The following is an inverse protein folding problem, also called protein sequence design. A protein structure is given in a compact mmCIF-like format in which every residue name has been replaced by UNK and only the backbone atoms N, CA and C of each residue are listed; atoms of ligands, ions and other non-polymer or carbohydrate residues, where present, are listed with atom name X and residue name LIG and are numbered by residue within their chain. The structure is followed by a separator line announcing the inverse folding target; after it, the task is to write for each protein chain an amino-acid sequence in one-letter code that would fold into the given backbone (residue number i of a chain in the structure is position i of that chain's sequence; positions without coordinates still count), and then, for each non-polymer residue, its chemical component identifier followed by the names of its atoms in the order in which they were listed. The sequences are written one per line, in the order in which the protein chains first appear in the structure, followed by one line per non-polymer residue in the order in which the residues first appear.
data_IF_280633128755
#
_entry.id   IF_280633128755
#
_cell.length_a   1.000
_cell.length_b   1.000
_cell.length_c   1.000
_cell.angle_alpha   90.00
_cell.angle_beta   90.00
_cell.angle_gamma   90.00
#
_symmetry.space_group_name_H-M   'P 1'
#
loop_
_entity.id
_entity.type
_entity.pdbx_description
1 polymer ?
#
# COMPACT_ATOMS: atom_id res chain seq x y z
N UNK A 1 -22.57 -23.09 -10.27
CA UNK A 1 -21.43 -22.59 -10.32
C UNK A 1 -20.41 -24.08 -9.40
N UNK A 2 -19.64 -24.48 -10.31
CA UNK A 2 -19.02 -25.83 -9.62
C UNK A 2 -18.05 -25.94 -8.67
N UNK A 3 -17.79 -24.07 -8.42
CA UNK A 3 -17.09 -23.77 -7.09
C UNK A 3 -17.92 -23.20 -5.26
N UNK A 4 -18.84 -24.48 -5.38
CA UNK A 4 -19.81 -24.64 -4.32
C UNK A 4 -19.53 -23.75 -3.03
N UNK A 5 -19.38 -22.25 -2.81
CA UNK A 5 -19.77 -21.70 -1.98
C UNK A 5 -19.18 -20.51 -2.20
N UNK A 6 -19.90 -19.22 -2.06
CA UNK A 6 -19.56 -17.63 -2.28
C UNK A 6 -18.51 -17.72 -1.36
N UNK A 7 -17.40 -16.79 -1.92
CA UNK A 7 -16.72 -16.38 -1.17
C UNK A 7 -16.78 -15.76 0.09
N UNK A 8 -16.90 -16.52 1.50
CA UNK A 8 -17.06 -16.02 3.01
C UNK A 8 -16.87 -14.84 3.62
N UNK A 9 -17.31 -14.03 3.98
CA UNK A 9 -16.45 -12.55 3.95
C UNK A 9 -14.98 -12.90 4.92
N UNK A 10 -15.38 -13.38 5.90
CA UNK A 10 -14.05 -13.61 7.03
C UNK A 10 -12.90 -14.93 5.94
N UNK A 11 -13.28 -15.36 4.94
CA UNK A 11 -12.71 -16.15 4.18
C UNK A 11 -11.93 -15.11 3.51
N UNK A 12 -12.73 -13.63 2.66
CA UNK A 12 -12.29 -12.81 1.89
C UNK A 12 -11.16 -12.01 2.36
N UNK A 13 -11.52 -11.36 3.68
CA UNK A 13 -10.66 -11.05 4.94
C UNK A 13 -9.23 -11.43 5.39
N UNK A 14 -9.27 -12.44 5.58
CA UNK A 14 -8.29 -13.70 5.90
C UNK A 14 -7.63 -13.55 4.66
N UNK A 15 -7.74 -13.69 3.52
CA UNK A 15 -6.80 -13.72 1.96
C UNK A 15 -6.42 -11.99 1.93
N UNK A 16 -7.01 -11.15 2.22
CA UNK A 16 -6.53 -9.73 1.97
C UNK A 16 -5.34 -9.63 2.73
N UNK A 17 -5.60 -9.94 4.05
CA UNK A 17 -4.52 -9.90 5.06
C UNK A 17 -3.48 -10.16 4.93
N UNK A 18 -3.34 -11.80 3.89
CA UNK A 18 -2.27 -12.35 3.91
C UNK A 18 -1.59 -11.65 2.48
N UNK A 19 -2.41 -11.17 1.22
CA UNK A 19 -1.97 -10.81 0.16
C UNK A 19 -1.13 -9.35 1.11
N UNK A 20 -1.17 -9.09 1.88
CA UNK A 20 -0.96 -7.73 2.45
C UNK A 20 0.50 -8.08 3.28
N UNK A 21 0.73 -9.31 4.12
CA UNK A 21 1.44 -9.63 3.95
C UNK A 21 2.78 -9.69 3.28
N UNK A 22 2.71 -10.82 2.29
CA UNK A 22 3.29 -11.05 1.22
C UNK A 22 3.60 -9.71 0.30
N UNK A 23 2.88 -8.49 -0.04
CA UNK A 23 3.42 -7.69 -0.81
C UNK A 23 4.37 -6.91 0.36
N UNK A 24 4.26 -6.94 1.40
CA UNK A 24 4.96 -6.47 2.42
C UNK A 24 6.29 -7.08 2.08
N UNK A 25 6.48 -8.42 2.70
CA UNK A 25 7.56 -9.11 2.67
C UNK A 25 8.59 -9.26 0.84
N UNK A 26 7.54 -8.64 0.04
CA UNK A 26 8.45 -9.05 -1.37
C UNK A 26 8.80 -7.35 -1.33
N UNK A 27 8.51 -6.43 -0.67
CA UNK A 27 8.42 -4.85 -1.22
C UNK A 27 7.47 -4.93 -2.04
N UNK A 28 6.30 -5.46 -2.26
CA UNK A 28 5.69 -5.05 -3.69
C UNK A 28 4.47 -3.56 -3.76
N UNK A 29 5.57 -2.48 -4.50
CA UNK A 29 4.59 -1.43 -5.07
C UNK A 29 3.70 -1.35 -6.33
N UNK A 30 2.60 -1.53 -6.66
CA UNK A 30 1.76 -2.55 -7.47
C UNK A 30 1.73 -0.74 -8.26
N UNK A 31 2.18 0.54 -8.38
CA UNK A 31 2.38 1.64 -8.78
C UNK A 31 3.48 1.56 -9.34
N UNK A 32 4.85 1.41 -8.79
CA UNK A 32 6.11 1.21 -9.13
C UNK A 32 6.07 -0.15 -10.70
N UNK A 33 5.79 -1.02 -9.96
CA UNK A 33 5.25 -2.46 -10.96
C UNK A 33 4.53 -2.29 -11.89
N UNK A 34 3.88 -0.84 -12.43
CA UNK A 34 3.70 -0.56 -14.11
C UNK A 34 2.34 -0.59 -14.24
N UNK A 35 0.96 -0.67 -12.71
CA UNK A 35 -0.23 -0.59 -12.54
C UNK A 35 -0.78 0.68 -13.34
N UNK A 36 -1.41 0.16 -14.42
CA UNK A 36 -2.33 1.28 -14.85
C UNK A 36 -4.11 1.11 -15.02
N UNK A 37 -4.77 2.03 -14.58
CA UNK A 37 -6.14 1.79 -14.83
C UNK A 37 -6.83 1.95 -16.17
N UNK A 38 -6.39 0.27 -17.22
CA UNK A 38 -7.10 0.63 -18.63
C UNK A 38 -8.23 0.16 -18.48
N UNK A 39 -9.01 0.69 -20.08
CA UNK A 39 -10.14 0.39 -20.75
C UNK A 39 -10.30 -1.07 -20.67
N UNK A 40 -9.06 -1.67 -21.38
CA UNK A 40 -9.33 -3.25 -22.06
C UNK A 40 -8.72 -4.35 -20.12
N UNK A 41 -8.52 -3.23 -19.22
CA UNK A 41 -8.49 -3.56 -17.94
C UNK A 41 -9.14 -3.53 -16.98
N UNK A 42 -9.10 -2.53 -15.77
CA UNK A 42 -9.63 -2.41 -15.32
C UNK A 42 -11.26 -1.73 -15.27
N UNK A 43 -11.49 -0.42 -15.95
CA UNK A 43 -12.10 0.59 -16.41
C UNK A 43 -13.02 -0.30 -17.23
N UNK A 44 -12.92 -1.08 -18.08
CA UNK A 44 -14.05 -1.99 -18.95
C UNK A 44 -14.66 -2.58 -17.78
N UNK A 45 -14.15 -3.21 -16.82
CA UNK A 45 -15.00 -3.73 -15.98
C UNK A 45 -15.68 -3.40 -14.58
N UNK A 46 -14.81 -2.62 -14.04
CA UNK A 46 -16.02 -2.02 -13.02
C UNK A 46 -17.41 -1.56 -13.29
N UNK A 47 -18.51 -0.76 -12.68
CA UNK A 47 -19.82 0.37 -13.25
C UNK A 47 -19.23 1.54 -13.49
N UNK A 48 -20.08 2.32 -14.17
CA UNK A 48 -19.63 3.66 -14.15
C UNK A 48 -19.28 5.02 -12.96
N UNK A 49 -19.90 4.37 -12.35
CA UNK A 49 -20.25 4.94 -10.63
C UNK A 49 -18.54 4.57 -9.99
N UNK A 50 -18.03 3.61 -10.26
CA UNK A 50 -16.46 3.41 -9.54
C UNK A 50 -15.37 4.48 -10.90
N UNK A 51 -16.17 4.34 -12.01
CA UNK A 51 -15.32 5.03 -13.01
C UNK A 51 -15.22 6.30 -12.12
N UNK A 52 -16.14 7.20 -11.65
CA UNK A 52 -16.25 8.30 -11.44
C UNK A 52 -15.60 8.59 -10.33
N UNK A 53 -15.84 7.63 -9.49
CA UNK A 53 -14.89 7.54 -8.05
C UNK A 53 -13.20 7.94 -8.07
N UNK A 54 -13.27 6.76 -8.87
CA UNK A 54 -11.36 6.72 -9.15
C UNK A 54 -11.22 7.92 -9.95
N UNK A 55 -11.75 8.53 -10.86
CA UNK A 55 -11.52 10.16 -11.67
C UNK A 55 -11.64 10.77 -10.41
N UNK A 56 -12.32 10.69 -9.82
CA UNK A 56 -12.33 12.17 -8.20
C UNK A 56 -11.27 12.09 -7.22
N UNK A 57 -11.09 10.79 -6.86
CA UNK A 57 -9.60 10.46 -5.81
C UNK A 57 -8.41 10.59 -6.36
N UNK A 58 -8.78 10.47 -8.02
CA UNK A 58 -7.30 11.10 -8.84
C UNK A 58 -7.06 12.43 -9.04
N UNK A 59 -8.24 12.97 -9.72
CA UNK A 59 -8.44 14.09 -10.45
C UNK A 59 -9.10 15.41 -9.69
N UNK A 60 -9.78 15.01 -8.66
CA UNK A 60 -11.02 15.59 -7.92
C UNK A 60 -12.34 15.59 -8.56
N UNK A 61 -12.82 16.34 -7.80
CA UNK A 61 -14.72 16.37 -8.27
C UNK A 61 -14.94 16.55 -9.55
N UNK A 62 -14.37 17.59 -10.06
CA UNK A 62 -14.29 18.75 -11.47
C UNK A 62 -14.58 17.80 -12.64
N UNK A 63 -13.30 16.83 -12.68
CA UNK A 63 -13.03 16.04 -13.50
C UNK A 63 -14.19 15.03 -13.52
N UNK A 64 -14.19 14.59 -12.45
CA UNK A 64 -15.42 13.12 -12.27
C UNK A 64 -16.67 14.43 -13.06
N UNK A 65 -17.33 15.10 -12.99
CA UNK A 65 -18.22 15.82 -13.64
C UNK A 65 -18.67 15.95 -15.00
N UNK A 66 -17.12 16.08 -15.77
CA UNK A 66 -16.84 16.59 -16.85
C UNK A 66 -17.22 14.69 -17.67
N UNK A 67 -17.07 13.77 -17.10
CA UNK A 67 -17.26 12.43 -17.15
C UNK A 67 -18.77 11.40 -17.17
N UNK A 68 -19.64 12.16 -16.27
CA UNK A 68 -20.52 11.84 -15.88
C UNK A 68 -21.38 11.12 -17.12
N UNK A 69 -21.82 12.28 -17.51
CA UNK A 69 -22.53 12.10 -18.80
C UNK A 69 -22.49 11.61 -20.23
N UNK A 70 -21.26 10.92 -20.37
CA UNK A 70 -20.41 10.18 -21.02
C UNK A 70 -21.12 8.74 -20.92
N UNK A 71 -21.06 7.88 -22.44
CA UNK A 71 -21.16 6.43 -22.59
C UNK A 71 -20.16 5.90 -21.59
N UNK A 72 -20.81 4.52 -21.88
CA UNK A 72 -19.98 3.77 -20.53
C UNK A 72 -18.36 3.18 -21.11
N UNK A 73 -18.02 3.26 -22.66
CA UNK A 73 -16.90 3.20 -23.53
C UNK A 73 -16.03 4.35 -23.70
N UNK A 74 -16.87 5.53 -23.69
CA UNK A 74 -15.67 6.92 -23.87
C UNK A 74 -15.46 7.50 -22.51
N UNK A 75 -16.29 7.06 -21.73
CA UNK A 75 -15.98 7.20 -19.97
C UNK A 75 -14.91 6.72 -19.36
N UNK A 76 -14.89 5.13 -20.29
CA UNK A 76 -13.59 4.40 -19.80
C UNK A 76 -12.37 5.02 -20.62
N UNK A 77 -12.36 5.51 -21.50
CA UNK A 77 -11.01 6.12 -22.44
C UNK A 77 -10.45 7.32 -22.08
N UNK A 78 -11.28 7.98 -21.48
CA UNK A 78 -11.42 9.59 -20.87
C UNK A 78 -11.03 9.25 -19.63
N UNK A 79 -11.30 8.35 -18.68
CA UNK A 79 -10.64 7.96 -17.30
C UNK A 79 -9.19 7.47 -17.45
N UNK A 80 -8.87 6.74 -18.59
CA UNK A 80 -7.97 6.02 -18.88
C UNK A 80 -6.89 7.45 -18.79
N UNK A 81 -6.79 8.25 -20.05
CA UNK A 81 -6.44 9.47 -20.11
C UNK A 81 -6.01 10.39 -18.94
N UNK A 82 -7.07 10.09 -17.93
CA UNK A 82 -7.05 11.12 -16.71
C UNK A 82 -5.89 10.64 -15.93
N UNK A 83 -6.26 9.32 -15.48
CA UNK A 83 -5.72 8.88 -14.88
C UNK A 83 -4.36 8.26 -14.83
N UNK A 84 -3.89 8.07 -16.04
CA UNK A 84 -2.43 7.62 -16.80
C UNK A 84 -1.16 8.73 -15.93
N UNK A 85 -0.62 7.72 -15.45
CA UNK A 85 0.75 8.31 -14.59
C UNK A 85 0.04 9.09 -13.33
N UNK A 86 -1.16 9.21 -13.06
CA UNK A 86 -1.24 9.64 -11.70
C UNK A 86 -0.77 9.09 -10.96
N UNK A 87 -0.19 7.40 -10.60
CA UNK A 87 -0.10 6.92 -9.31
C UNK A 87 -1.39 6.09 -8.97
N UNK A 88 -2.15 6.47 -9.18
CA UNK A 88 -3.80 5.77 -8.94
C UNK A 88 -4.03 4.77 -9.02
N UNK A 89 -4.62 4.03 -7.50
CA UNK A 89 -4.54 2.45 -7.64
C UNK A 89 -6.01 2.41 -7.08
N UNK A 90 -6.51 1.39 -7.15
CA UNK A 90 -7.83 0.92 -6.59
C UNK A 90 -7.34 0.51 -4.81
N UNK A 91 -8.81 0.86 -4.14
CA UNK A 91 -8.48 0.67 -2.51
C UNK A 91 -7.59 -0.88 -2.60
N UNK A 92 -8.32 -2.24 -2.96
CA UNK A 92 -7.60 -3.09 -2.84
C UNK A 92 -6.20 -3.63 -3.09
N UNK A 93 -5.43 -2.38 -4.37
CA UNK A 93 -4.23 -2.53 -4.57
C UNK A 93 -3.65 -1.92 -3.67
N UNK A 94 -4.10 -0.84 -3.01
CA UNK A 94 -3.11 -0.18 -2.09
C UNK A 94 -2.54 -0.84 -0.83
N UNK A 95 -1.98 -0.59 -0.97
CA UNK A 95 -0.74 -1.15 0.57
C UNK A 95 -1.00 0.27 1.83
N UNK A 96 -1.73 -0.09 2.99
CA UNK A 96 -1.60 0.72 3.78
C UNK A 96 -0.41 1.47 4.39
N UNK A 97 0.66 0.87 4.63
CA UNK A 97 2.11 1.47 4.77
C UNK A 97 2.34 2.41 3.54
N UNK A 98 2.51 2.38 2.42
CA UNK A 98 2.69 3.21 1.25
C UNK A 98 1.92 4.66 1.37
N UNK A 99 0.61 4.35 1.62
CA UNK A 99 -0.19 5.77 1.47
C UNK A 99 0.52 6.48 3.16
N UNK A 100 1.07 5.88 4.08
CA UNK A 100 0.81 6.44 5.43
C UNK A 100 2.39 7.35 5.20
N UNK A 101 2.94 6.57 4.02
CA UNK A 101 5.01 7.47 3.54
C UNK A 101 4.10 8.35 2.63
N UNK A 102 3.59 8.25 1.94
CA UNK A 102 2.79 9.59 0.58
C UNK A 102 2.22 11.00 1.18
N UNK A 103 1.73 10.42 2.98
CA UNK A 103 1.00 11.63 3.42
C UNK A 103 1.96 12.33 4.13
N UNK A 104 2.79 11.53 4.89
CA UNK A 104 3.61 12.05 6.06
C UNK A 104 4.84 12.95 5.08
N UNK A 105 5.53 12.67 3.28
CA UNK A 105 6.20 13.09 2.85
C UNK A 105 5.38 15.17 2.63
N UNK A 106 4.43 15.40 2.75
CA UNK A 106 3.56 16.57 2.75
C UNK A 106 3.80 17.38 4.47
N UNK A 107 4.63 16.70 5.26
CA UNK A 107 5.20 16.88 6.57
C UNK A 107 6.36 16.97 6.98
N UNK A 108 7.11 17.54 5.67
CA UNK A 108 9.10 17.84 5.90
C UNK A 108 9.23 19.09 6.53
N UNK A 109 8.98 19.21 8.07
CA UNK A 109 8.94 20.20 8.44
C UNK A 109 9.68 20.13 10.38
N UNK A 110 9.81 19.05 10.75
CA UNK A 110 10.83 19.23 12.00
C UNK A 110 11.68 17.98 12.01
N UNK A 111 12.91 18.13 11.83
CA UNK A 111 13.58 16.70 12.37
C UNK A 111 14.17 17.53 13.73
N UNK A 112 13.90 16.77 14.72
CA UNK A 112 14.37 16.75 15.99
C UNK A 112 15.36 15.31 16.13
N UNK A 113 15.96 15.46 16.12
CA UNK A 113 17.80 14.66 16.12
C UNK A 113 17.46 14.57 18.03
N UNK A 114 16.69 13.64 18.59
CA UNK A 114 17.17 12.54 19.53
C UNK A 114 17.50 11.32 19.53
N UNK A 115 18.94 10.95 20.08
CA UNK A 115 19.35 9.76 20.37
C UNK A 115 18.15 9.25 22.11
N UNK A 116 18.31 8.21 21.54
CA UNK A 116 17.77 7.47 22.50
C UNK A 116 17.55 5.77 21.91
N UNK A 117 19.09 5.39 22.89
CA UNK A 117 19.13 3.60 22.85
C UNK A 117 18.43 2.85 23.04
N UNK A 118 18.20 2.35 21.90
CA UNK A 118 16.79 1.45 22.17
C UNK A 118 17.49 0.02 23.02
N UNK A 119 17.41 -0.04 24.28
CA UNK A 119 17.48 -1.24 24.97
C UNK A 119 16.55 -2.21 24.03
N UNK A 120 16.71 -3.01 23.39
CA UNK A 120 16.15 -3.81 22.31
C UNK A 120 15.69 -5.07 23.57
N UNK A 121 14.48 -5.36 23.83
CA UNK A 121 13.78 -6.17 24.87
C UNK A 121 14.15 -7.63 23.95
N UNK A 122 15.19 -8.27 23.92
CA UNK A 122 15.75 -8.94 22.84
C UNK A 122 15.12 -10.78 23.79
N UNK A 123 14.49 -11.41 23.46
CA UNK A 123 13.49 -12.89 23.77
C UNK A 123 14.80 -13.67 24.27
N UNK A 124 14.64 -14.08 25.80
CA UNK A 124 15.41 -14.64 26.31
C UNK A 124 16.36 -15.73 25.57
N UNK A 125 16.16 -16.36 24.69
CA UNK A 125 16.47 -17.04 24.01
C UNK A 125 17.85 -16.42 22.91
N UNK A 126 18.08 -15.23 23.16
CA UNK A 126 18.86 -14.96 22.50
C UNK A 126 19.82 -13.95 22.64
N UNK A 127 19.77 -13.73 23.84
CA UNK A 127 20.75 -13.15 25.37
C UNK A 127 21.63 -14.17 25.98
N UNK A 128 21.11 -15.29 25.52
CA UNK A 128 21.89 -16.64 26.69
C UNK A 128 22.92 -16.90 26.21
N UNK A 129 23.63 -16.36 25.23
CA UNK A 129 24.88 -16.63 24.85
C UNK A 129 26.25 -15.58 24.18
N UNK A 130 25.58 -14.68 24.89
CA UNK A 130 26.72 -13.61 25.04
C UNK A 130 27.61 -13.63 25.75
N UNK A 131 28.85 -14.12 25.54
CA UNK A 131 30.22 -13.91 26.89
C UNK A 131 29.94 -12.63 27.35
N UNK A 132 30.66 -12.05 28.37
CA UNK A 132 30.19 -11.59 29.66
C UNK A 132 31.48 -10.66 28.98
N UNK A 133 31.45 -10.06 28.31
CA UNK A 133 32.98 -9.24 27.75
C UNK A 133 33.43 -8.14 29.10
N UNK A 134 34.12 -7.90 30.26
CA UNK A 134 34.47 -7.55 31.15
C UNK A 134 35.31 -8.47 32.34
N UNK A 135 36.77 -8.80 31.63
CA UNK A 135 37.89 -9.46 31.82
C UNK A 135 38.39 -8.05 32.81
N UNK A 136 38.63 -7.62 33.78
CA UNK A 136 39.61 -7.04 34.27
C UNK A 136 40.91 -7.79 34.30
N UNK A 137 41.93 -7.14 33.40
CA UNK A 137 43.19 -7.36 33.58
C UNK A 137 43.85 -6.58 34.27
N UNK A 138 44.86 -6.97 34.87
CA UNK A 138 46.41 -6.52 35.98
C UNK A 138 46.12 -6.45 36.96
N UNK A 139 46.72 -7.35 38.10
CA UNK A 139 48.42 -6.75 37.84
C UNK A 139 48.68 -8.62 38.75
N UNK A 140 50.45 -8.18 38.19
CA UNK A 140 52.00 -8.94 38.88
C UNK A 140 51.91 -8.56 40.38
N UNK A 141 52.02 -9.03 41.18
CA UNK A 141 53.43 -9.24 42.13
C UNK A 141 53.62 -10.61 42.60
#
# INVERSE_FOLDING_TARGET
NPYGAGISASGLTRRMAHADLVARATDLDMVEAGWEPTVDGYLGRVPKARILEAVREAKGEGSAQLLDHLKKGEMAAEAERLLKGSGWLPEVLRRADLIALDDDAIAEGQRDDTDGSAEVDLPAFLSADLPDSAAPLIAAE
#
